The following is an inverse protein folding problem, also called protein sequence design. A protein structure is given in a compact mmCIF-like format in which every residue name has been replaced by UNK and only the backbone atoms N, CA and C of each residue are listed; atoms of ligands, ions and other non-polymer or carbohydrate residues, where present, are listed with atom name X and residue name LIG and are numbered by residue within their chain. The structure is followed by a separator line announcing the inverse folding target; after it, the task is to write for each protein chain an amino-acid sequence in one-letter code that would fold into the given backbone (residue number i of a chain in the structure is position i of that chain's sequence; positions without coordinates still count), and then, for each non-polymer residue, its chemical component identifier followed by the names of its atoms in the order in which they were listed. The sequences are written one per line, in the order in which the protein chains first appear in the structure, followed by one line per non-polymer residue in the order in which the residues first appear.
data_IF_736707634584
#
_entry.id   IF_736707634584
#
_cell.length_a   1.000
_cell.length_b   1.000
_cell.length_c   1.000
_cell.angle_alpha   90.00
_cell.angle_beta   90.00
_cell.angle_gamma   90.00
#
_symmetry.space_group_name_H-M   'P 1'
#
loop_
_entity.id
_entity.type
_entity.pdbx_description
1 polymer ?
#
# COMPACT_ATOMS: atom_id res chain seq x y z
N UNK A 1 -14.22 -13.08 -17.34
CA UNK A 1 -14.38 -11.85 -16.72
C UNK A 1 -13.21 -11.16 -17.15
N UNK A 2 -13.81 -9.63 -17.15
CA UNK A 2 -12.79 -8.73 -18.02
C UNK A 2 -11.39 -8.83 -17.00
N UNK A 3 -10.20 -8.73 -17.58
CA UNK A 3 -9.20 -8.49 -16.73
C UNK A 3 -9.09 -7.08 -15.80
N UNK A 4 -8.10 -7.75 -14.89
CA UNK A 4 -8.23 -6.33 -14.15
C UNK A 4 -7.74 -4.83 -14.50
N UNK A 5 -8.32 -3.82 -14.51
CA UNK A 5 -7.34 -2.76 -15.11
C UNK A 5 -5.88 -2.69 -14.43
N UNK A 6 -5.42 -2.22 -15.55
CA UNK A 6 -3.84 -1.92 -14.50
C UNK A 6 -3.58 -0.54 -14.02
N UNK A 7 -2.80 -0.71 -12.70
CA UNK A 7 -2.84 0.32 -11.96
C UNK A 7 -2.80 1.44 -12.21
N UNK A 8 -2.86 2.60 -12.25
CA UNK A 8 -2.65 3.91 -12.15
C UNK A 8 -1.06 4.20 -11.99
N UNK A 9 -0.34 3.63 -10.99
CA UNK A 9 0.83 3.80 -10.45
C UNK A 9 1.52 2.18 -9.96
N UNK A 10 2.58 2.16 -10.83
CA UNK A 10 3.12 0.59 -10.85
C UNK A 10 4.18 0.14 -9.59
N UNK A 11 3.75 1.65 -8.46
CA UNK A 11 5.18 1.73 -7.09
C UNK A 11 4.77 2.56 -6.22
N UNK A 12 4.33 2.25 -5.29
CA UNK A 12 4.20 2.64 -4.10
C UNK A 12 5.06 2.77 -2.85
N UNK A 13 5.80 3.90 -2.60
CA UNK A 13 6.96 3.60 -1.62
C UNK A 13 6.19 4.59 -0.28
N UNK A 14 6.42 3.88 0.66
CA UNK A 14 6.12 4.87 2.27
C UNK A 14 6.79 4.39 3.34
N UNK A 15 7.24 5.84 3.79
CA UNK A 15 7.71 5.75 5.09
C UNK A 15 6.87 5.08 5.77
N UNK A 16 7.63 4.65 7.17
CA UNK A 16 7.05 4.29 8.73
C UNK A 16 6.07 4.97 9.31
N UNK A 17 6.94 5.64 10.06
CA UNK A 17 7.02 6.41 11.10
C UNK A 17 6.23 7.94 10.82
N UNK A 18 4.76 8.02 11.71
CA UNK A 18 3.80 8.71 11.18
C UNK A 18 3.40 9.32 9.47
N UNK A 19 3.46 7.71 8.69
CA UNK A 19 3.26 7.97 7.32
C UNK A 19 2.17 6.56 7.26
N UNK A 20 2.91 5.79 7.66
CA UNK A 20 2.13 4.12 7.28
C UNK A 20 1.46 4.23 8.92
N UNK A 21 2.48 3.82 9.97
CA UNK A 21 2.49 3.35 10.86
C UNK A 21 1.20 4.61 11.98
N UNK A 22 0.19 4.79 12.62
CA UNK A 22 -0.65 5.55 13.36
C UNK A 22 0.25 5.22 14.86
N UNK A 23 -0.29 6.57 15.83
CA UNK A 23 0.83 6.70 16.86
C UNK A 23 0.70 5.68 18.10
N UNK A 24 0.08 4.42 17.59
CA UNK A 24 -0.20 3.19 18.18
C UNK A 24 0.58 1.82 17.77
N UNK A 25 1.95 2.31 16.95
CA UNK A 25 2.32 1.32 16.08
C UNK A 25 1.91 0.27 15.18
N UNK A 26 0.59 0.66 14.88
CA UNK A 26 -0.65 -0.17 14.22
C UNK A 26 -0.92 0.51 12.63
N UNK A 27 -1.29 -0.78 11.61
CA UNK A 27 -1.62 -0.39 10.35
C UNK A 27 -3.19 -0.29 10.20
N UNK A 28 -3.79 0.90 10.24
CA UNK A 28 -5.42 0.33 10.22
C UNK A 28 -5.87 -0.34 9.20
N UNK A 29 -6.82 -0.83 9.06
CA UNK A 29 -7.27 -2.26 8.55
C UNK A 29 -7.61 -1.51 6.71
N UNK A 30 -8.18 -0.34 6.93
CA UNK A 30 -8.17 0.45 6.22
C UNK A 30 -6.93 0.49 4.63
N UNK A 31 -6.09 1.10 5.10
CA UNK A 31 -4.85 0.78 4.70
C UNK A 31 -4.27 -0.19 4.20
N UNK A 32 -4.25 -1.32 5.46
CA UNK A 32 -3.50 -2.82 4.53
C UNK A 32 -4.81 -3.53 3.54
N UNK A 33 -6.14 -3.14 3.45
CA UNK A 33 -7.24 -3.10 2.68
C UNK A 33 -6.51 -2.49 1.03
N UNK A 34 -6.15 -0.77 1.30
CA UNK A 34 -6.12 -0.42 0.18
C UNK A 34 -4.78 -0.98 -0.31
N UNK A 35 -3.83 -1.19 0.38
CA UNK A 35 -2.53 -1.50 0.24
C UNK A 35 -2.46 -3.09 -0.99
N UNK A 36 -3.27 -3.81 -0.30
CA UNK A 36 -3.87 -5.25 -0.64
C UNK A 36 -4.42 -5.25 -1.84
N UNK A 37 -5.31 -4.27 -2.15
CA UNK A 37 -5.77 -4.39 -3.79
C UNK A 37 -4.86 -3.69 -4.66
N UNK A 38 -4.05 -2.65 -4.20
CA UNK A 38 -3.19 -2.13 -5.00
C UNK A 38 -2.21 -3.24 -5.48
N UNK A 39 -1.44 -4.04 -4.77
CA UNK A 39 -0.63 -5.07 -4.77
C UNK A 39 -1.76 -6.25 -5.72
N UNK A 40 -3.06 -7.12 -5.40
CA UNK A 40 -3.69 -7.22 -6.06
C UNK A 40 -3.80 -6.55 -7.81
N UNK A 41 -3.96 -5.81 -7.85
CA UNK A 41 -3.72 -5.04 -9.15
C UNK A 41 -2.29 -4.86 -9.81
N UNK A 42 -1.14 -5.50 -8.99
CA UNK A 42 0.58 -5.43 -9.97
C UNK A 42 0.82 -4.29 -9.55
N UNK A 43 0.65 -3.17 -8.71
CA UNK A 43 1.67 -2.95 -7.81
C UNK A 43 2.37 -3.07 -6.48
N UNK A 44 3.68 -2.49 -6.96
CA UNK A 44 4.79 -3.18 -5.77
C UNK A 44 4.19 -2.19 -4.33
N UNK A 45 4.09 -2.39 -3.47
CA UNK A 45 4.64 -1.43 -2.29
C UNK A 45 5.46 -1.64 -1.63
N UNK A 46 6.93 -0.63 -1.81
CA UNK A 46 7.63 -1.17 -0.82
C UNK A 46 8.27 0.25 0.68
N UNK A 47 8.29 -0.44 1.37
CA UNK A 47 8.77 0.46 3.26
C UNK A 47 10.09 1.22 2.31
N UNK A 48 9.84 2.19 2.41
CA UNK A 48 11.35 3.14 2.67
C UNK A 48 11.19 3.81 4.00
N UNK A 49 12.85 3.47 4.94
CA UNK A 49 12.48 3.95 6.31
C UNK A 49 14.17 4.07 6.11
N UNK A 50 14.68 4.88 7.35
CA UNK A 50 15.91 4.93 7.27
C UNK A 50 16.97 4.45 8.28
#
# INVERSE_FOLDING_TARGET
MPAPAAPAYALIATDLDGTLLRGDDSVSGRTRAALGRAAAAGARHLVVTG
#
